data_IF_507865926895
#
_entry.id   IF_507865926895
#
_cell.length_a   1.000
_cell.length_b   1.000
_cell.length_c   1.000
_cell.angle_alpha   90.00
_cell.angle_beta   90.00
_cell.angle_gamma   90.00
#
_symmetry.space_group_name_H-M   'P 1'
#
loop_
_entity.id
_entity.type
_entity.pdbx_description
1 polymer ?
#
# COMPACT_ATOMS: atom_id res chain seq x y z
N UNK A 1 2.76 1.47 -14.03
CA UNK A 1 2.97 2.15 -14.87
C UNK A 1 2.16 3.57 -14.89
N UNK A 2 3.00 4.68 -15.05
CA UNK A 2 1.93 5.93 -14.81
C UNK A 2 2.09 6.99 -15.97
N UNK A 3 0.84 8.18 -16.19
CA UNK A 3 0.66 8.96 -16.71
C UNK A 3 1.11 10.24 -16.12
N UNK A 4 1.23 10.51 -14.82
CA UNK A 4 1.58 11.28 -14.14
C UNK A 4 2.84 11.31 -13.85
N UNK A 5 3.61 12.46 -14.34
CA UNK A 5 5.40 12.31 -13.76
C UNK A 5 5.49 12.58 -12.46
N UNK A 6 4.23 13.71 -11.52
CA UNK A 6 4.18 14.34 -10.17
C UNK A 6 4.58 13.21 -9.36
N UNK A 7 3.57 12.18 -9.62
CA UNK A 7 4.18 10.63 -8.34
C UNK A 7 5.60 9.97 -8.68
N UNK A 8 5.98 10.03 -9.33
CA UNK A 8 7.47 9.96 -9.32
C UNK A 8 8.55 10.30 -8.85
N UNK A 9 9.40 9.86 -7.71
CA UNK A 9 10.57 10.32 -7.11
C UNK A 9 11.89 9.26 -7.94
N UNK A 10 12.85 10.33 -7.75
CA UNK A 10 14.40 9.14 -8.63
C UNK A 10 13.89 9.09 -9.75
N UNK A 11 13.39 9.57 -10.56
CA UNK A 11 13.14 9.77 -12.16
C UNK A 11 14.45 9.45 -12.90
N UNK A 12 14.45 9.22 -13.96
CA UNK A 12 15.25 8.64 -14.76
C UNK A 12 15.18 9.22 -16.35
N UNK A 13 14.95 9.60 -17.19
CA UNK A 13 14.59 9.26 -18.39
C UNK A 13 15.56 9.03 -19.25
N UNK A 14 14.56 8.14 -19.51
CA UNK A 14 15.51 7.18 -20.69
C UNK A 14 14.33 6.40 -21.74
N UNK A 15 14.37 6.74 -23.17
CA UNK A 15 13.57 6.72 -23.74
C UNK A 15 13.87 4.47 -24.32
N UNK A 16 12.72 3.66 -23.62
CA UNK A 16 12.93 2.49 -23.54
C UNK A 16 12.38 1.64 -24.28
N UNK A 17 10.67 2.01 -24.58
CA UNK A 17 9.92 0.75 -25.81
C UNK A 17 9.07 1.93 -25.68
N UNK A 18 7.59 0.90 -27.12
CA UNK A 18 6.74 1.31 -26.83
C UNK A 18 5.12 0.60 -26.38
N UNK A 19 4.45 1.19 -25.75
CA UNK A 19 3.37 0.13 -25.41
C UNK A 19 1.65 0.36 -26.06
N UNK A 20 1.64 -0.53 -26.82
CA UNK A 20 0.25 -0.90 -27.46
C UNK A 20 -1.13 -0.94 -26.74
N UNK A 21 -1.66 -0.07 -26.94
CA UNK A 21 -2.98 -0.03 -26.27
C UNK A 21 -4.43 -0.82 -27.24
N UNK A 22 -5.33 -0.86 -26.73
CA UNK A 22 -6.63 -1.74 -26.96
C UNK A 22 -6.97 -1.42 -28.39
N UNK A 23 -6.99 0.27 -27.92
CA UNK A 23 -8.05 1.42 -29.16
C UNK A 23 -6.61 1.70 -29.78
N UNK A 24 -5.76 0.51 -30.79
CA UNK A 24 -4.52 0.90 -31.43
C UNK A 24 -3.64 2.16 -31.17
N UNK A 25 -3.65 2.55 -30.17
CA UNK A 25 -2.56 3.83 -29.46
C UNK A 25 -1.50 3.68 -29.31
N UNK A 26 -0.60 3.86 -29.88
CA UNK A 26 1.08 3.78 -29.58
C UNK A 26 1.78 4.89 -28.49
N UNK A 27 2.08 4.49 -26.99
CA UNK A 27 2.40 5.21 -26.67
C UNK A 27 3.99 5.19 -25.92
N UNK A 28 4.90 6.44 -25.70
CA UNK A 28 6.25 5.35 -25.69
C UNK A 28 6.37 5.78 -23.83
N UNK A 29 7.26 5.03 -23.43
CA UNK A 29 7.73 4.74 -22.27
C UNK A 29 8.88 5.77 -22.39
N UNK A 30 8.60 6.85 -21.82
CA UNK A 30 9.99 7.94 -21.27
C UNK A 30 11.05 7.57 -20.27
N UNK A 31 10.51 6.94 -19.46
CA UNK A 31 11.76 6.97 -18.17
C UNK A 31 10.89 5.93 -17.32
N UNK A 32 11.51 6.04 -16.20
CA UNK A 32 10.85 5.02 -15.13
C UNK A 32 11.64 5.83 -13.69
N UNK A 33 10.68 5.90 -12.58
CA UNK A 33 11.30 6.31 -11.24
C UNK A 33 10.05 5.44 -9.97
N UNK A 34 10.77 5.87 -8.90
CA UNK A 34 10.04 5.03 -7.61
C UNK A 34 8.98 5.96 -7.27
N UNK A 35 7.76 4.89 -7.52
CA UNK A 35 6.01 5.46 -6.40
C UNK A 35 6.47 5.45 -5.21
N UNK A 36 6.59 6.29 -4.05
CA UNK A 36 6.55 5.98 -2.78
C UNK A 36 5.24 6.30 -2.31
N UNK A 37 4.21 5.89 -1.47
CA UNK A 37 3.31 6.32 -0.63
C UNK A 37 3.35 5.84 1.19
N UNK A 38 3.59 6.84 1.48
CA UNK A 38 3.67 6.59 2.88
C UNK A 38 4.87 5.19 3.24
N UNK A 39 5.07 4.27 4.14
CA UNK A 39 6.11 3.34 4.17
C UNK A 39 5.76 2.46 2.40
N UNK A 40 4.83 2.79 1.77
CA UNK A 40 4.95 1.53 0.77
C UNK A 40 5.88 2.23 -0.41
N UNK A 41 6.75 1.41 -1.13
CA UNK A 41 7.29 1.68 -2.28
C UNK A 41 7.52 0.42 -3.27
N UNK A 42 7.06 1.24 -4.95
CA UNK A 42 7.59 0.88 -5.92
C UNK A 42 8.21 0.88 -6.53
N UNK A 43 9.52 0.40 -6.82
CA UNK A 43 10.78 0.78 -7.81
C UNK A 43 10.31 0.94 -9.18
N UNK A 44 11.20 1.42 -10.03
CA UNK A 44 10.88 1.18 -11.66
C UNK A 44 9.75 1.43 -12.28
N UNK A 45 8.58 2.35 -11.58
CA UNK A 45 7.20 2.57 -12.45
C UNK A 45 7.77 2.78 -13.93
N UNK A 46 7.35 2.59 -14.44
CA UNK A 46 7.04 3.50 -15.97
C UNK A 46 6.58 4.77 -16.42
N UNK A 47 6.96 5.77 -16.64
CA UNK A 47 6.14 6.69 -17.10
C UNK A 47 5.82 6.76 -18.46
N UNK A 48 4.44 6.67 -18.69
CA UNK A 48 4.24 7.11 -20.13
C UNK A 48 3.68 7.88 -20.44
N UNK A 49 3.89 8.59 -21.67
CA UNK A 49 3.51 9.76 -21.76
C UNK A 49 1.44 9.64 -22.45
N UNK A 50 0.80 10.16 -21.69
CA UNK A 50 -0.37 10.49 -22.13
C UNK A 50 -1.20 9.07 -21.68
N UNK A 51 -0.89 8.67 -20.78
CA UNK A 51 -1.73 7.76 -19.83
C UNK A 51 -2.62 7.82 -19.23
N UNK A 52 -3.56 7.95 -19.38
CA UNK A 52 -4.92 8.37 -18.50
C UNK A 52 -5.25 7.74 -17.51
N UNK A 53 -4.64 6.64 -17.04
CA UNK A 53 -5.50 5.95 -15.83
C UNK A 53 -3.54 5.16 -15.32
N UNK A 54 -3.53 5.07 -14.24
CA UNK A 54 -2.17 4.34 -13.55
C UNK A 54 -2.22 2.76 -13.54
N UNK A 55 -1.57 2.28 -13.71
CA UNK A 55 -1.53 0.51 -13.65
C UNK A 55 -0.62 0.45 -12.99
N UNK A 56 -1.01 -0.93 -11.39
CA UNK A 56 -0.01 -1.31 -10.70
C UNK A 56 0.28 -2.96 -11.58
N UNK A 57 0.97 -3.29 -11.50
CA UNK A 57 1.59 -4.88 -12.23
C UNK A 57 1.36 -5.76 -10.97
N UNK A 58 0.71 -6.67 -11.02
CA UNK A 58 0.47 -7.55 -9.83
C UNK A 58 2.03 -8.15 -9.76
N UNK A 59 2.40 -8.59 -10.90
CA UNK A 59 3.54 -9.49 -10.76
C UNK A 59 5.22 -9.15 -10.25
N UNK A 60 4.64 -7.57 -10.38
CA UNK A 60 5.40 -6.50 -9.65
C UNK A 60 5.52 -6.40 -7.82
N UNK A 61 4.18 -6.58 -7.64
CA UNK A 61 3.79 -6.60 -6.63
C UNK A 61 4.48 -8.18 -5.45
N UNK A 62 3.61 -9.16 -6.37
CA UNK A 62 4.25 -10.21 -5.95
C UNK A 62 6.12 -10.74 -5.82
N UNK A 63 6.52 -10.06 -6.92
CA UNK A 63 8.17 -9.73 -6.69
C UNK A 63 8.86 -9.30 -5.48
N UNK A 64 7.80 -8.23 -4.90
CA UNK A 64 8.58 -7.43 -4.04
C UNK A 64 7.87 -7.84 -2.61
N UNK A 65 7.56 -9.46 -2.48
CA UNK A 65 6.85 -10.38 -1.69
C UNK A 65 5.20 -9.70 -0.89
N UNK A 66 5.03 -9.19 -1.69
CA UNK A 66 3.72 -8.85 -1.37
C UNK A 66 2.52 -9.93 -2.25
N UNK A 67 1.39 -10.08 -0.98
CA UNK A 67 0.15 -10.42 -1.77
C UNK A 67 -1.05 -9.99 -1.97
N UNK A 68 -1.41 -10.46 -3.45
CA UNK A 68 -2.39 -9.62 -3.88
C UNK A 68 -3.86 -10.57 -4.40
N UNK A 69 -4.13 -9.99 -3.13
CA UNK A 69 -5.71 -10.77 -2.82
C UNK A 69 -7.10 -10.27 -4.17
N UNK A 70 -7.91 -10.49 -4.50
CA UNK A 70 -8.72 -10.23 -5.10
C UNK A 70 -10.13 -11.07 -4.78
N UNK A 71 -11.16 -10.33 -4.47
CA UNK A 71 -12.69 -10.44 -3.80
C UNK A 71 -13.78 -10.08 -4.35
N UNK A 72 -14.75 -10.30 -4.11
CA UNK A 72 -16.10 -10.20 -4.92
C UNK A 72 -16.26 -8.57 -5.28
N UNK A 73 -15.98 -7.86 -4.50
CA UNK A 73 -16.43 -6.13 -4.29
C UNK A 73 -14.87 -5.84 -4.35
N UNK A 74 -13.85 -6.35 -3.55
CA UNK A 74 -12.57 -5.01 -3.68
C UNK A 74 -11.16 -6.27 -3.93
N UNK A 75 -10.57 -5.72 -3.46
CA UNK A 75 -8.75 -6.41 -3.51
C UNK A 75 -8.13 -5.74 -2.83
N UNK A 76 -6.92 -6.28 -2.08
CA UNK A 76 -6.18 -6.14 -1.43
C UNK A 76 -4.71 -6.42 -1.62
N UNK A 77 -3.70 -5.37 -1.07
CA UNK A 77 -1.84 -5.66 -1.46
C UNK A 77 -1.70 -5.95 0.10
N UNK A 78 -1.23 -6.94 0.56
CA UNK A 78 -0.71 -6.95 2.17
C UNK A 78 0.77 -7.81 2.13
N UNK A 79 1.48 -7.16 3.25
CA UNK A 79 2.97 -7.77 3.51
C UNK A 79 2.38 -9.46 4.09
N UNK A 80 4.28 -9.32 3.83
CA UNK A 80 4.26 -10.97 4.97
C UNK A 80 3.49 -11.39 5.67
N UNK A 81 3.00 -10.26 6.40
CA UNK A 81 2.65 -10.14 8.05
C UNK A 81 0.90 -10.31 8.15
N UNK A 82 0.18 -10.24 6.86
CA UNK A 82 -0.78 -10.25 6.23
C UNK A 82 -1.41 -8.63 6.75
N UNK A 83 -0.65 -7.58 6.82
CA UNK A 83 -1.15 -6.27 7.38
C UNK A 83 -1.45 -5.80 5.94
N UNK A 84 -3.02 -5.29 5.53
CA UNK A 84 -3.52 -4.27 4.02
C UNK A 84 -2.77 -3.43 4.19
N UNK A 85 -1.94 -3.53 2.71
CA UNK A 85 -1.07 -1.83 2.15
C UNK A 85 -2.10 -1.69 1.47
N UNK A 86 -2.19 -1.86 0.52
CA UNK A 86 -3.40 -1.20 -0.23
C UNK A 86 -4.96 -1.72 -0.07
N UNK A 87 -6.05 -1.09 -0.40
CA UNK A 87 -7.08 -1.46 -0.95
C UNK A 87 -7.83 -0.60 -1.66
N UNK A 88 -8.17 -1.68 -2.62
CA UNK A 88 -9.34 -1.17 -3.91
C UNK A 88 -10.56 -1.53 -3.75
N UNK A 89 -11.62 -0.83 -4.16
CA UNK A 89 -13.13 -1.35 -4.78
C UNK A 89 -12.92 -1.51 -6.23
N UNK A 90 -13.86 -2.82 -6.08
CA UNK A 90 -14.18 -3.35 -7.55
C UNK A 90 -15.30 -2.13 -8.34
N UNK A 91 -15.20 -1.29 -8.79
CA UNK A 91 -15.76 -0.59 -9.99
C UNK A 91 -16.30 -1.34 -11.32
N UNK A 92 -17.71 -1.57 -11.71
CA UNK A 92 -17.67 -2.92 -12.91
C UNK A 92 -17.00 -3.89 -12.82
N UNK A 93 -15.90 -3.84 -13.93
CA UNK A 93 -14.90 -4.83 -14.38
C UNK A 93 -13.29 -4.50 -13.71
N UNK A 94 -13.38 -3.43 -12.99
CA UNK A 94 -11.83 -2.98 -12.99
C UNK A 94 -11.99 -3.05 -11.03
N UNK A 95 -10.78 -3.16 -10.49
CA UNK A 95 -10.45 -2.88 -9.23
C UNK A 95 -9.56 -1.63 -9.22
N UNK A 96 -10.40 -0.57 -8.84
CA UNK A 96 -9.88 1.01 -8.13
C UNK A 96 -8.82 1.13 -7.08
N UNK A 97 -7.63 1.22 -6.75
CA UNK A 97 -6.99 1.59 -5.98
C UNK A 97 -7.51 3.51 -6.10
N UNK A 98 -7.70 3.63 -4.51
CA UNK A 98 -8.02 5.48 -4.25
C UNK A 98 -6.86 5.29 -3.47
N UNK A 99 -5.26 6.23 -3.89
CA UNK A 99 -4.43 6.23 -2.95
C UNK A 99 -4.71 7.19 -1.94
N UNK A 100 -5.68 8.29 -2.11
CA UNK A 100 -6.21 9.61 -1.56
C UNK A 100 -6.59 9.18 0.17
N UNK A 101 -7.80 7.96 0.25
CA UNK A 101 -7.98 7.76 1.08
C UNK A 101 -7.52 6.61 1.70
N UNK A 102 -6.39 6.53 1.99
CA UNK A 102 -5.19 6.15 2.55
C UNK A 102 -4.45 6.69 3.79
N UNK A 103 -4.79 7.95 3.07
CA UNK A 103 -4.03 9.11 4.01
C UNK A 103 -4.46 9.77 5.04
N UNK A 104 -5.86 9.31 4.69
CA UNK A 104 -6.95 9.69 5.54
C UNK A 104 -7.42 8.66 7.02
N UNK A 105 -6.86 6.95 6.66
CA UNK A 105 -6.58 6.35 7.63
C UNK A 105 -5.29 6.33 8.21
N UNK A 106 -5.14 7.41 8.86
CA UNK A 106 -4.18 7.52 10.15
C UNK A 106 -4.90 6.58 11.35
N UNK A 107 -5.34 5.48 11.62
CA UNK A 107 -5.35 5.26 13.04
C UNK A 107 -4.23 5.42 13.62
N UNK A 108 -4.32 6.42 14.92
CA UNK A 108 -3.60 6.85 16.00
C UNK A 108 -3.98 5.82 16.31
N UNK A 109 -3.29 4.34 16.32
CA UNK A 109 -3.28 3.05 17.56
C UNK A 109 -2.64 3.01 18.30
N UNK A 110 -2.85 3.77 19.63
CA UNK A 110 -2.39 3.20 20.15
C UNK A 110 -2.33 1.76 21.28
N UNK A 111 -2.60 0.69 20.15
CA UNK A 111 -2.47 -0.51 20.55
C UNK A 111 -1.22 -1.13 20.82
N UNK A 112 -0.95 -1.32 22.05
CA UNK A 112 0.10 -2.00 22.72
C UNK A 112 0.24 -3.60 22.33
N UNK A 113 0.09 -4.36 21.62
CA UNK A 113 -0.11 -5.80 21.31
C UNK A 113 1.31 -6.47 21.58
N UNK A 114 1.19 -6.48 23.35
CA UNK A 114 2.56 -7.36 23.52
C UNK A 114 2.06 -9.24 23.62
N UNK A 115 2.74 -9.47 23.29
CA UNK A 115 2.66 -11.43 23.64
C UNK A 115 2.35 -11.15 24.75
N UNK A 116 1.50 -12.36 25.24
CA UNK A 116 0.79 -12.54 26.56
C UNK A 116 2.00 -13.12 28.01
N UNK A 117 3.41 -13.57 27.31
CA UNK A 117 4.66 -13.41 27.97
C UNK A 117 5.09 -12.14 28.91
N UNK A 118 5.08 -10.98 27.71
CA UNK A 118 5.42 -9.34 28.36
C UNK A 118 4.37 -8.79 28.80
N UNK A 119 2.81 -8.72 28.68
CA UNK A 119 1.71 -8.44 29.31
C UNK A 119 2.18 -8.82 31.01
N UNK A 120 2.46 -10.50 31.44
CA UNK A 120 2.77 -10.98 32.60
C UNK A 120 4.03 -10.49 33.45
N UNK A 121 5.17 -10.10 32.15
CA UNK A 121 6.23 -9.54 33.05
C UNK A 121 5.66 -7.79 33.63
N UNK A 122 4.74 -7.26 32.85
CA UNK A 122 4.00 -6.12 33.43
C UNK A 122 3.35 -5.91 34.34
N UNK A 123 2.54 -7.35 34.08
CA UNK A 123 1.67 -7.45 35.59
C UNK A 123 2.27 -7.77 36.84
N UNK A 124 3.52 -8.69 36.59
CA UNK A 124 4.42 -8.92 37.85
C UNK A 124 5.14 -7.49 38.04
N UNK A 125 5.48 -6.85 37.61
CA UNK A 125 6.54 -4.98 37.59
C UNK A 125 5.28 -4.14 38.15
N UNK A 126 3.79 -4.13 38.08
CA UNK A 126 2.89 -3.30 38.19
C UNK A 126 2.18 -3.83 39.25
N UNK A 127 2.16 -5.04 40.10
CA UNK A 127 2.38 -5.74 41.23
C UNK A 127 0.77 -5.73 42.02
N UNK A 128 0.42 -4.28 42.49
CA UNK A 128 -1.04 -3.43 43.16
C UNK A 128 -1.77 -2.97 41.96
N UNK A 129 -1.63 -2.97 40.70
CA UNK A 129 -2.74 -2.51 40.10
C UNK A 129 -3.53 -3.37 39.09
N UNK A 130 -4.88 -3.25 39.76
CA UNK A 130 -5.67 -3.77 39.28
C UNK A 130 -6.14 -3.87 38.20
N UNK A 131 -6.38 -5.41 37.40
CA UNK A 131 -6.83 -4.73 35.77
C UNK A 131 -7.78 -3.92 35.16
N UNK A 132 -8.54 -3.59 36.22
CA UNK A 132 -9.74 -2.80 36.02
C UNK A 132 -9.14 -1.51 35.87
N UNK A 133 -8.39 -1.04 37.01
CA UNK A 133 -7.56 0.37 37.02
C UNK A 133 -6.42 0.32 35.40
N UNK A 134 -5.90 -0.63 34.95
CA UNK A 134 -4.95 -1.06 33.88
C UNK A 134 -5.81 -0.72 32.69
N UNK A 135 -7.29 -1.04 32.62
CA UNK A 135 -7.94 -0.97 31.54
C UNK A 135 -8.85 0.41 30.71
N UNK A 136 -8.85 1.29 32.59
CA UNK A 136 -9.55 2.31 32.56
C UNK A 136 -8.29 3.35 31.73
N UNK A 137 -7.09 3.21 32.19
CA UNK A 137 -6.04 3.74 31.85
C UNK A 137 -5.68 4.05 29.76
N UNK A 138 -6.32 2.35 29.82
CA UNK A 138 -5.74 2.54 28.04
C UNK A 138 -6.95 3.15 27.80
N UNK A 139 -8.13 3.64 28.14
CA UNK A 139 -9.38 4.22 27.47
C UNK A 139 -9.17 5.31 26.65
N UNK A 140 -8.40 5.79 27.27
CA UNK A 140 -7.96 7.45 27.58
C UNK A 140 -7.42 7.37 25.75
#
# INVERSE_FOLDING_TARGET
MTGNLKLLINFVWKFMRTVHFRNDHVAAIMGFGDLQWGNFLITRVYFVEGLGHNLFSVGQLCDSDLEVAFRRNACFVRNLEGVDLLKGDRLTNLYTINLHEMASASPICLMAHESSTKSWLWHQRLSHLNFDTINDLARN
#
